data_IF_027559164181
#
_entry.id   IF_027559164181
#
_cell.length_a   1.000
_cell.length_b   1.000
_cell.length_c   1.000
_cell.angle_alpha   90.00
_cell.angle_beta   90.00
_cell.angle_gamma   90.00
#
_symmetry.space_group_name_H-M   'P 1'
#
loop_
_entity.id
_entity.type
_entity.pdbx_description
1 polymer ?
#
# COMPACT_ATOMS: atom_id res chain seq x y z
N UNK A 1 23.51 -45.51 -9.49
CA UNK A 1 23.90 -43.85 -8.97
C UNK A 1 22.85 -43.40 -8.24
N UNK A 2 22.66 -42.98 -7.20
CA UNK A 2 20.80 -42.20 -6.43
C UNK A 2 21.78 -41.03 -6.13
N UNK A 3 21.34 -40.01 -6.42
CA UNK A 3 21.68 -38.78 -6.56
C UNK A 3 20.52 -37.95 -4.96
N UNK A 4 21.82 -38.26 -3.86
CA UNK A 4 21.02 -37.60 -2.59
C UNK A 4 20.39 -36.11 -2.53
N UNK A 5 19.14 -35.82 -2.76
CA UNK A 5 18.68 -34.81 -2.39
C UNK A 5 19.23 -34.23 -1.35
N UNK A 6 20.22 -33.20 -0.89
CA UNK A 6 20.29 -32.41 0.29
C UNK A 6 19.49 -31.84 0.75
N UNK A 7 18.77 -32.29 1.63
CA UNK A 7 17.64 -31.43 2.32
C UNK A 7 18.50 -29.67 2.64
N UNK A 8 18.17 -29.08 2.34
CA UNK A 8 18.18 -27.61 2.42
C UNK A 8 17.61 -27.61 3.99
N UNK A 9 18.28 -27.89 5.15
CA UNK A 9 17.90 -26.69 6.58
C UNK A 9 17.41 -25.81 6.41
N UNK A 10 16.14 -25.66 5.81
CA UNK A 10 15.05 -24.07 5.80
C UNK A 10 15.44 -23.62 7.17
N UNK A 11 15.79 -22.28 7.51
CA UNK A 11 15.75 -21.45 7.99
C UNK A 11 14.37 -20.82 8.21
N UNK A 12 14.35 -21.44 9.27
CA UNK A 12 12.52 -20.92 10.50
C UNK A 12 12.52 -19.60 10.30
N UNK A 13 12.62 -18.78 8.96
CA UNK A 13 12.24 -17.02 8.83
C UNK A 13 10.89 -16.62 9.28
N UNK A 14 10.26 -16.54 10.41
CA UNK A 14 9.32 -15.93 10.50
C UNK A 14 8.74 -14.85 9.90
N UNK A 15 7.84 -14.90 9.12
CA UNK A 15 7.27 -14.54 7.72
C UNK A 15 6.94 -12.93 8.66
N UNK A 16 7.01 -11.91 7.54
CA UNK A 16 7.07 -10.52 7.78
C UNK A 16 5.55 -9.88 7.81
N UNK A 17 4.79 -9.23 8.64
CA UNK A 17 3.91 -8.60 8.94
C UNK A 17 3.03 -8.81 7.69
N UNK A 18 3.38 -8.44 6.30
CA UNK A 18 2.87 -7.86 4.80
C UNK A 18 2.42 -9.86 4.26
N UNK A 19 3.49 -10.72 4.63
CA UNK A 19 3.07 -11.79 3.92
C UNK A 19 1.97 -12.50 5.00
N UNK A 20 1.90 -12.54 5.97
CA UNK A 20 1.02 -12.66 6.65
C UNK A 20 -0.44 -12.76 6.45
N UNK A 21 -0.72 -11.51 5.86
CA UNK A 21 -2.40 -11.08 4.92
C UNK A 21 -2.64 -12.04 4.12
N UNK A 22 -3.58 -12.93 3.73
CA UNK A 22 -3.64 -13.74 2.90
C UNK A 22 -4.33 -13.01 1.57
N UNK A 23 -3.58 -12.78 0.40
CA UNK A 23 -3.31 -11.64 -0.22
C UNK A 23 -4.92 -12.68 -1.33
N UNK A 24 -5.28 -13.71 -1.33
CA UNK A 24 -5.96 -13.92 -2.59
C UNK A 24 -7.90 -13.64 -1.80
N UNK A 25 -8.04 -12.94 -0.77
CA UNK A 25 -8.97 -12.04 0.06
C UNK A 25 -8.86 -10.82 0.60
N UNK A 26 -8.27 -10.29 0.37
CA UNK A 26 -7.87 -8.83 0.51
C UNK A 26 -8.38 -8.03 -0.71
N UNK A 27 -9.69 -6.87 -0.52
CA UNK A 27 -10.10 -6.04 -1.69
C UNK A 27 -9.32 -5.00 -1.77
N UNK A 28 -10.20 -3.83 -2.07
CA UNK A 28 -9.76 -2.58 -2.08
C UNK A 28 -10.40 -1.58 -0.66
N UNK A 29 -9.32 -0.86 -0.25
CA UNK A 29 -9.66 -0.17 0.78
C UNK A 29 -8.69 0.41 1.32
N UNK A 30 -8.63 0.69 3.08
CA UNK A 30 -7.27 0.91 3.21
C UNK A 30 -7.02 0.18 4.71
N UNK A 31 -6.55 -0.21 4.99
CA UNK A 31 -5.56 -1.61 5.90
C UNK A 31 -4.60 -0.63 7.14
N UNK A 32 -4.91 -1.15 8.29
CA UNK A 32 -3.67 -0.88 9.07
C UNK A 32 -2.49 -2.46 8.82
N UNK A 33 -1.71 -1.83 8.45
CA UNK A 33 -0.76 -3.10 7.78
C UNK A 33 0.62 -2.76 9.09
N UNK A 34 0.40 -1.84 9.72
CA UNK A 34 1.84 -1.78 11.08
C UNK A 34 1.29 -0.88 11.70
N UNK A 35 1.36 -1.17 12.88
CA UNK A 35 1.91 0.00 14.17
C UNK A 35 2.73 -0.10 14.71
N UNK A 36 3.34 0.80 14.91
CA UNK A 36 4.98 1.21 16.10
C UNK A 36 4.79 2.22 16.55
N UNK A 37 5.38 2.55 17.59
CA UNK A 37 5.68 3.62 18.97
C UNK A 37 6.87 3.80 18.71
N UNK A 38 7.41 5.13 18.54
CA UNK A 38 8.34 5.80 18.49
C UNK A 38 8.71 7.05 19.22
N UNK A 39 9.50 7.40 20.15
CA UNK A 39 9.76 8.35 20.55
C UNK A 39 8.32 9.55 21.05
N UNK A 40 7.16 8.55 21.64
CA UNK A 40 6.18 8.88 22.43
C UNK A 40 5.20 9.05 20.96
N UNK A 41 5.05 9.14 20.00
CA UNK A 41 4.75 9.35 18.82
C UNK A 41 4.27 7.78 18.16
N UNK A 42 3.25 7.89 17.71
CA UNK A 42 2.37 6.47 16.73
C UNK A 42 2.84 6.87 15.44
N UNK A 43 3.63 5.76 14.90
CA UNK A 43 3.86 5.36 13.72
C UNK A 43 2.69 4.59 12.74
N UNK A 44 1.97 4.61 11.97
CA UNK A 44 1.02 3.96 11.86
C UNK A 44 1.37 3.94 9.73
N UNK A 45 1.83 2.48 9.66
CA UNK A 45 1.92 2.39 8.11
C UNK A 45 0.18 1.86 7.76
N UNK A 46 -0.64 2.50 6.65
CA UNK A 46 -1.52 2.23 5.90
C UNK A 46 -1.73 1.54 4.74
N UNK A 47 -1.81 0.46 4.69
CA UNK A 47 -1.70 -0.27 3.32
C UNK A 47 -3.66 0.53 2.11
N UNK A 48 -3.15 0.98 1.33
CA UNK A 48 -4.27 1.70 0.52
C UNK A 48 -3.93 0.70 -0.51
N UNK A 49 -5.21 -0.05 -0.92
CA UNK A 49 -5.27 -1.10 -1.82
C UNK A 49 -6.21 -1.00 -2.65
N UNK A 50 -5.60 -1.09 -3.83
CA UNK A 50 -5.89 -0.20 -5.56
C UNK A 50 -6.57 -1.09 -5.78
N UNK A 51 -6.11 -2.25 -5.70
CA UNK A 51 -6.64 -3.66 -6.70
C UNK A 51 -6.44 -4.96 -5.67
N UNK A 52 -7.35 -5.71 -6.50
CA UNK A 52 -7.24 -7.00 -5.95
C UNK A 52 -6.30 -7.97 -6.07
N UNK A 53 -4.62 -7.75 -5.02
CA UNK A 53 -4.07 -9.11 -5.57
C UNK A 53 -4.42 -10.53 -6.22
N UNK A 54 -3.83 -10.74 -7.29
CA UNK A 54 -4.15 -12.33 -8.04
C UNK A 54 -5.49 -11.84 -8.72
N UNK A 55 -6.23 -10.96 -8.41
CA UNK A 55 -7.32 -11.36 -9.31
C UNK A 55 -7.75 -10.29 -10.24
N UNK A 56 -6.81 -9.48 -10.47
CA UNK A 56 -6.97 -8.37 -11.83
C UNK A 56 -5.53 -8.02 -11.89
N UNK A 57 -5.53 -7.70 -13.18
CA UNK A 57 -3.87 -6.92 -13.65
C UNK A 57 -3.53 -5.57 -12.64
N UNK A 58 -1.87 -5.99 -12.29
CA UNK A 58 -1.56 -4.70 -11.32
C UNK A 58 -1.31 -3.52 -12.10
N UNK A 59 -1.57 -2.02 -11.43
CA UNK A 59 -1.12 -0.81 -11.86
C UNK A 59 -0.15 -0.85 -12.73
N UNK A 60 -0.33 -0.57 -13.83
CA UNK A 60 1.32 -0.41 -14.60
C UNK A 60 2.36 0.44 -14.06
N UNK A 61 3.23 0.22 -13.96
CA UNK A 61 4.45 1.23 -13.25
C UNK A 61 4.74 2.44 -13.54
N UNK A 62 4.26 3.65 -15.00
CA UNK A 62 4.40 4.59 -15.20
C UNK A 62 2.81 4.87 -14.48
N UNK A 63 2.04 4.10 -14.47
CA UNK A 63 1.15 5.01 -13.67
C UNK A 63 1.41 5.12 -12.01
N UNK A 64 2.01 4.05 -11.71
CA UNK A 64 2.13 4.32 -10.14
C UNK A 64 3.08 4.84 -9.91
N UNK A 65 4.19 5.68 -10.82
CA UNK A 65 5.11 7.12 -10.58
C UNK A 65 4.61 7.66 -10.52
N UNK A 66 3.08 8.13 -11.45
CA UNK A 66 2.15 9.30 -11.82
C UNK A 66 1.40 9.47 -10.71
N UNK A 67 0.97 8.29 -10.05
CA UNK A 67 -0.14 8.25 -8.70
C UNK A 67 1.00 8.37 -7.55
N UNK A 68 2.59 7.96 -7.32
CA UNK A 68 3.34 8.78 -6.27
C UNK A 68 3.26 10.21 -6.16
N UNK A 69 4.12 10.65 -7.12
CA UNK A 69 4.37 11.88 -7.39
C UNK A 69 2.69 12.80 -7.34
N UNK A 70 1.83 12.57 -7.37
CA UNK A 70 0.59 13.47 -7.86
C UNK A 70 0.07 13.89 -6.04
N UNK A 71 0.00 12.58 -5.61
CA UNK A 71 -0.81 11.71 -4.43
C UNK A 71 -0.18 12.87 -3.37
N UNK A 72 1.21 12.28 -3.28
CA UNK A 72 2.83 12.39 -2.39
C UNK A 72 2.51 14.02 -2.20
N UNK A 73 2.70 14.69 -3.51
CA UNK A 73 2.30 16.33 -3.70
C UNK A 73 0.97 17.10 -2.64
N UNK A 74 0.11 16.18 -3.07
CA UNK A 74 -1.56 16.51 -2.52
C UNK A 74 -0.96 16.52 -1.11
N UNK A 75 -0.98 15.69 -0.41
CA UNK A 75 -0.93 15.20 0.71
C UNK A 75 -0.03 15.65 1.58
N UNK A 76 1.42 15.92 1.07
CA UNK A 76 2.16 16.97 2.00
C UNK A 76 1.97 18.53 1.80
N UNK A 77 0.97 18.93 0.92
CA UNK A 77 0.81 20.02 0.83
C UNK A 77 -0.66 20.12 1.59
N UNK A 78 -1.24 19.23 2.08
CA UNK A 78 -2.69 19.12 2.96
C UNK A 78 -2.30 19.70 4.24
N UNK A 79 -3.87 19.77 5.12
CA UNK A 79 -4.22 20.03 6.61
C UNK A 79 -3.08 18.81 7.37
N UNK A 80 -3.07 18.06 6.62
CA UNK A 80 -2.54 16.64 7.84
C UNK A 80 -1.02 16.42 7.28
N UNK A 81 -0.51 17.43 6.55
CA UNK A 81 1.10 17.36 5.70
C UNK A 81 2.30 17.43 7.01
N UNK A 82 1.97 17.74 8.51
CA UNK A 82 2.86 17.43 8.93
C UNK A 82 2.95 16.21 10.11
N UNK A 83 2.20 15.34 9.31
CA UNK A 83 1.86 14.02 10.10
C UNK A 83 2.13 12.92 8.58
N UNK A 84 2.61 13.29 7.76
CA UNK A 84 3.10 12.55 6.56
C UNK A 84 4.41 12.42 6.99
N UNK A 85 4.64 10.99 7.24
CA UNK A 85 6.48 10.59 6.54
C UNK A 85 6.40 9.96 5.77
N UNK A 86 5.88 8.92 4.79
CA UNK A 86 6.20 8.77 3.36
C UNK A 86 4.70 8.02 2.80
N UNK A 87 4.44 8.65 1.54
CA UNK A 87 3.60 7.77 0.67
C UNK A 87 4.90 7.50 -0.54
N UNK A 88 4.21 6.06 -1.21
CA UNK A 88 5.12 5.31 -1.61
C UNK A 88 4.42 3.67 -2.62
N UNK A 89 4.72 3.27 -3.76
CA UNK A 89 4.30 2.17 -4.22
C UNK A 89 4.58 0.35 -3.67
N UNK A 90 3.64 0.06 -3.37
CA UNK A 90 4.05 -1.21 -2.96
C UNK A 90 4.98 -2.25 -4.39
N UNK A 91 5.48 -2.77 -4.08
CA UNK A 91 6.32 -3.59 -4.93
C UNK A 91 5.63 -4.55 -5.84
N UNK A 92 4.52 -5.02 -5.13
CA UNK A 92 3.65 -5.92 -5.90
C UNK A 92 2.41 -4.45 -7.18
N UNK A 93 3.02 -3.67 -7.45
CA UNK A 93 1.84 -2.60 -8.04
C UNK A 93 0.67 -2.68 -7.83
N UNK A 94 -0.24 -2.80 -6.64
CA UNK A 94 -1.79 -3.60 -6.24
C UNK A 94 -1.84 -2.12 -5.88
N UNK A 95 -0.92 -1.43 -4.57
CA UNK A 95 -1.36 -0.24 -3.36
C UNK A 95 -0.34 0.16 -3.48
N UNK A 96 -0.73 1.25 -2.21
CA UNK A 96 0.43 1.87 -1.77
C UNK A 96 0.66 1.96 -0.47
N UNK A 97 1.35 2.41 0.12
CA UNK A 97 1.75 2.13 1.59
C UNK A 97 1.74 3.88 2.17
N UNK A 98 1.15 3.94 2.85
CA UNK A 98 0.97 5.57 3.48
C UNK A 98 1.22 5.53 4.96
N UNK A 99 2.27 5.71 5.23
CA UNK A 99 2.91 5.80 6.89
C UNK A 99 2.37 7.50 7.09
N UNK A 100 1.80 7.19 8.66
CA UNK A 100 1.46 8.28 9.29
C UNK A 100 2.65 8.51 10.93
N UNK A 101 2.81 9.59 11.23
CA UNK A 101 3.45 10.02 13.20
C UNK A 101 2.39 11.11 13.41
N UNK A 102 1.55 10.17 14.45
CA UNK A 102 0.59 11.19 15.16
C UNK A 102 1.06 11.23 16.42
N UNK A 103 0.14 12.10 17.56
CA UNK A 103 0.07 12.03 18.79
C UNK A 103 -0.93 10.67 19.27
N UNK A 104 -1.47 10.48 19.03
CA UNK A 104 -2.01 8.91 19.22
C UNK A 104 -2.95 8.38 17.79
N UNK A 105 -2.88 7.36 18.50
CA UNK A 105 -3.23 6.22 17.15
C UNK A 105 -5.14 6.23 16.57
N UNK A 106 -4.49 6.47 14.54
CA UNK A 106 -5.29 6.63 14.15
C UNK A 106 -5.81 5.24 13.17
N UNK A 107 -6.96 5.46 12.88
CA UNK A 107 -7.62 4.34 11.87
C UNK A 107 -7.89 4.84 10.64
N UNK A 108 -8.25 4.05 9.87
CA UNK A 108 -7.95 3.69 8.11
C UNK A 108 -9.43 4.90 8.08
N UNK A 109 -10.10 4.96 8.85
CA UNK A 109 -11.74 5.68 8.61
C UNK A 109 -11.16 7.10 9.13
N UNK A 110 -10.33 7.51 9.47
CA UNK A 110 -9.98 8.96 9.86
C UNK A 110 -9.35 9.30 8.66
N UNK A 111 -8.29 8.58 8.44
CA UNK A 111 -7.69 8.75 6.84
C UNK A 111 -8.09 8.76 5.12
N UNK A 112 -9.60 8.28 5.46
CA UNK A 112 -10.09 8.09 4.50
C UNK A 112 -10.80 9.56 3.71
N UNK A 113 -10.95 10.34 4.05
CA UNK A 113 -11.69 11.67 3.34
C UNK A 113 -10.54 12.40 3.03
N UNK A 114 -8.77 12.26 3.45
CA UNK A 114 -8.02 12.68 3.22
C UNK A 114 -7.39 11.63 1.59
N UNK A 115 -7.43 10.74 1.70
CA UNK A 115 -6.70 9.83 0.52
C UNK A 115 -8.30 10.11 -0.59
N UNK A 116 -9.42 9.98 -0.04
CA UNK A 116 -10.60 9.82 -1.00
C UNK A 116 -9.84 11.52 -1.86
N UNK A 117 -10.28 12.12 -1.24
CA UNK A 117 -9.46 13.79 -1.72
C UNK A 117 -8.46 14.24 -2.44
N UNK A 118 -7.24 13.05 -2.28
CA UNK A 118 -5.85 13.27 -2.90
C UNK A 118 -6.06 12.61 -4.08
N UNK A 119 -7.32 11.60 -4.04
CA UNK A 119 -7.38 10.57 -5.48
C UNK A 119 -8.66 11.58 -6.28
N UNK A 120 -9.56 12.15 -5.71
CA UNK A 120 -10.45 13.33 -6.50
C UNK A 120 -9.31 14.10 -7.24
N UNK A 121 -8.23 14.44 -6.72
CA UNK A 121 -7.33 15.67 -7.32
C UNK A 121 -6.59 15.23 -8.54
N UNK A 122 -6.02 13.71 -8.46
CA UNK A 122 -5.34 13.14 -9.26
C UNK A 122 -6.18 12.96 -10.27
N UNK A 123 -7.86 12.07 -9.88
CA UNK A 123 -8.86 12.28 -11.06
C UNK A 123 -9.06 13.43 -12.07
N UNK A 124 -8.84 14.54 -11.06
CA UNK A 124 -9.39 15.43 -12.46
C UNK A 124 -8.00 16.63 -12.33
N UNK A 125 -6.54 16.24 -12.17
CA UNK A 125 -5.39 16.69 -12.21
C UNK A 125 -5.27 17.24 -13.79
N UNK A 126 -5.00 18.08 -13.85
CA UNK A 126 -4.69 19.32 -15.28
C UNK A 126 -3.23 19.75 -14.82
N UNK A 127 -2.39 19.21 -16.07
CA UNK A 127 -1.27 20.45 -16.07
C UNK A 127 0.06 18.90 -16.12
N UNK A 128 1.58 19.53 -16.25
CA UNK A 128 2.96 18.38 -15.85
C UNK A 128 2.48 17.63 -14.74
N UNK A 129 2.97 16.79 -14.54
CA UNK A 129 3.23 15.79 -13.12
C UNK A 129 4.00 16.77 -12.58
N UNK A 130 3.84 16.86 -11.60
CA UNK A 130 4.86 17.67 -10.28
C UNK A 130 6.22 16.41 -9.78
N UNK A 131 7.07 17.59 -9.91
CA UNK A 131 8.89 17.00 -10.04
C UNK A 131 9.08 16.08 -11.51
N UNK A 132 8.68 15.83 -12.29
CA UNK A 132 8.57 15.29 -13.51
C UNK A 132 9.63 15.58 -14.10
N UNK A 133 10.79 16.21 -13.87
CA UNK A 133 11.89 16.69 -14.49
C UNK A 133 13.18 16.29 -13.88
N UNK A 134 14.58 16.34 -14.63
CA UNK A 134 15.55 15.32 -14.39
C UNK A 134 16.49 15.28 -12.97
N UNK A 135 15.96 17.05 -12.79
CA UNK A 135 16.65 17.38 -11.77
C UNK A 135 15.98 16.75 -10.58
N UNK A 136 14.56 16.84 -10.16
CA UNK A 136 13.29 16.36 -9.41
C UNK A 136 13.62 14.97 -9.33
N UNK A 137 13.52 14.11 -10.00
CA UNK A 137 13.03 12.78 -10.32
C UNK A 137 14.49 11.76 -10.98
N UNK A 138 14.69 10.95 -10.11
CA UNK A 138 15.88 9.86 -10.77
C UNK A 138 15.37 8.68 -11.94
N UNK A 139 13.96 9.17 -12.43
CA UNK A 139 13.22 8.77 -13.68
C UNK A 139 12.12 9.15 -14.20
N UNK A 140 12.17 10.48 -14.14
CA UNK A 140 11.26 11.81 -15.00
C UNK A 140 10.51 11.58 -16.05
N UNK A 141 10.82 10.47 -16.77
CA UNK A 141 9.97 10.03 -18.35
C UNK A 141 8.91 8.79 -17.88
N UNK A 142 9.44 8.45 -16.84
CA UNK A 142 8.56 7.37 -16.27
C UNK A 142 7.38 7.35 -15.62
N UNK A 143 6.31 8.40 -16.61
CA UNK A 143 5.00 8.77 -16.36
C UNK A 143 3.87 8.72 -16.89
N UNK A 144 3.04 8.14 -16.86
CA UNK A 144 1.51 8.20 -17.76
C UNK A 144 0.13 8.64 -16.90
N UNK A 145 0.12 9.89 -16.63
CA UNK A 145 -0.62 10.88 -16.20
C UNK A 145 -2.11 10.04 -16.85
N UNK A 146 -2.62 10.22 -18.38
CA UNK A 146 -3.54 9.11 -18.47
C UNK A 146 -4.50 8.03 -17.65
N UNK A 147 -3.50 6.97 -17.74
CA UNK A 147 -3.55 5.64 -17.41
C UNK A 147 -3.86 5.78 -15.36
N UNK A 148 -3.24 7.09 -15.11
CA UNK A 148 -3.09 7.07 -13.48
C UNK A 148 -4.54 7.96 -13.31
N UNK A 149 -4.89 8.47 -14.19
CA UNK A 149 -6.20 9.57 -13.89
C UNK A 149 -7.58 8.40 -13.96
N UNK A 150 -7.39 7.48 -14.72
CA UNK A 150 -8.04 6.57 -14.93
C UNK A 150 -8.14 5.38 -13.61
N UNK A 151 -7.10 5.28 -13.36
CA UNK A 151 -6.97 4.44 -11.78
C UNK A 151 -7.91 4.71 -10.82
N UNK A 152 -7.36 5.75 -10.60
CA UNK A 152 -7.78 6.76 -9.54
C UNK A 152 -9.29 6.78 -9.69
N UNK A 153 -10.28 7.18 -11.01
CA UNK A 153 -11.80 7.14 -10.83
C UNK A 153 -12.01 5.64 -10.82
N UNK A 154 -11.24 4.50 -11.28
CA UNK A 154 -11.66 2.80 -11.19
C UNK A 154 -11.71 2.74 -9.20
N UNK A 155 -10.65 3.73 -8.56
CA UNK A 155 -10.53 3.01 -7.43
C UNK A 155 -11.54 4.26 -6.45
N UNK A 156 -11.71 4.88 -6.31
CA UNK A 156 -12.82 6.15 -6.45
C UNK A 156 -14.32 5.55 -6.11
N UNK A 157 -14.83 4.94 -7.60
CA UNK A 157 -15.84 3.94 -7.58
C UNK A 157 -15.73 2.74 -6.73
N UNK A 158 -14.65 2.17 -6.03
CA UNK A 158 -15.15 0.79 -5.68
C UNK A 158 -15.90 0.41 -4.11
N UNK A 159 -15.80 0.22 -3.63
CA UNK A 159 -16.65 -0.04 -2.02
C UNK A 159 -15.33 -0.06 -1.34
N UNK A 160 -14.67 0.63 -0.10
CA UNK A 160 -13.33 0.39 0.66
C UNK A 160 -14.18 -0.09 1.52
N UNK A 161 -13.41 -1.21 2.15
CA UNK A 161 -12.87 -1.86 3.43
C UNK A 161 -11.70 -1.21 4.24
N UNK A 162 -11.82 -1.59 5.74
CA UNK A 162 -11.24 -0.78 6.56
C UNK A 162 -10.63 -2.11 7.24
N UNK A 163 -10.47 -2.99 7.43
CA UNK A 163 -10.52 -4.40 8.28
C UNK A 163 -10.01 -5.47 6.90
N UNK A 164 -9.00 -5.89 7.57
CA UNK A 164 -8.09 -7.20 6.59
C UNK A 164 -9.41 -8.49 6.83
N UNK A 165 -9.49 -9.34 5.86
CA UNK A 165 -10.18 -10.47 5.78
C UNK A 165 -9.79 -11.03 6.72
N UNK A 166 -10.72 -11.39 8.25
CA UNK A 166 -10.28 -12.98 8.53
C UNK A 166 -9.54 -13.79 8.41
N UNK A 167 -8.18 -14.17 9.00
CA UNK A 167 -7.17 -14.86 8.65
C UNK A 167 -7.72 -16.39 8.35
N UNK A 168 -7.74 -17.52 7.26
CA UNK A 168 -8.24 -18.20 7.28
C UNK A 168 -8.36 -19.46 8.25
N UNK A 169 -9.21 -19.77 9.16
CA UNK A 169 -9.31 -20.86 10.03
C UNK A 169 -8.64 -22.20 9.82
N UNK A 170 -7.37 -22.28 10.07
CA UNK A 170 -6.55 -23.29 10.11
C UNK A 170 -7.63 -24.96 10.21
N UNK A 171 -7.58 -25.49 9.39
CA UNK A 171 -8.56 -26.78 9.23
C UNK A 171 -8.02 -27.74 10.53
N UNK A 172 -9.05 -27.81 11.31
CA UNK A 172 -8.60 -28.33 12.87
C UNK A 172 -7.75 -29.75 12.91
N UNK A 173 -6.38 -29.75 12.80
CA UNK A 173 -5.45 -30.89 12.10
C UNK A 173 -4.39 -30.17 11.64
N UNK A 174 -3.76 -29.62 11.56
CA UNK A 174 -2.76 -28.81 11.28
C UNK A 174 -2.02 -28.28 12.95
N UNK A 175 -1.05 -28.80 13.16
CA UNK A 175 -0.19 -28.22 14.23
C UNK A 175 0.32 -27.04 14.02
N UNK A 176 0.13 -26.36 14.67
CA UNK A 176 0.86 -24.46 14.66
C UNK A 176 2.06 -24.92 14.87
N UNK A 177 3.39 -24.22 14.50
CA UNK A 177 4.48 -24.85 15.00
C UNK A 177 4.65 -23.15 15.56
N UNK A 178 3.04 -23.01 16.68
CA UNK A 178 3.41 -22.12 17.92
C UNK A 178 2.90 -23.24 19.38
N UNK A 179 3.13 -24.19 19.15
CA UNK A 179 2.74 -25.38 20.52
C UNK A 179 4.21 -25.87 20.93
N UNK A 180 5.24 -25.45 20.45
CA UNK A 180 6.39 -25.82 21.54
C UNK A 180 6.93 -24.66 22.62
#
# INVERSE_FOLDING_TARGET
MSAKRTKDAGRDDKLIASFQVDHTRIGYGIFVSRRDRVGGAFVTTFDVRMKRPNAEPAIHPNAMHTIEHVVATYLRNSRFRDHVVYWGPMGCLTGFYFLTSTEREIGPREIEPLIRAAFRHLANYRGPVPGATPVNCGNYLLHDLPTAKFEAKAFLAKKWSFDYPPARRAKAGARTVFDA
#
